data_IF_733103377701
#
_entry.id   IF_733103377701
#
_cell.length_a   1.000
_cell.length_b   1.000
_cell.length_c   1.000
_cell.angle_alpha   90.00
_cell.angle_beta   90.00
_cell.angle_gamma   90.00
#
_symmetry.space_group_name_H-M   'P 1'
#
loop_
_entity.id
_entity.type
_entity.pdbx_description
1 polymer ?
#
# COMPACT_ATOMS: atom_id res chain seq x y z
N UNK A 1 -20.98 26.80 67.55
CA UNK A 1 -20.18 27.50 67.36
C UNK A 1 -18.84 27.39 68.19
N UNK A 2 -18.10 26.86 67.36
CA UNK A 2 -16.09 27.68 67.58
C UNK A 2 -15.83 27.27 69.09
N UNK A 3 -14.28 26.92 69.30
CA UNK A 3 -13.15 26.75 68.25
C UNK A 3 -12.21 25.99 69.50
N UNK A 4 -11.26 24.83 68.19
CA UNK A 4 -10.08 25.02 68.67
C UNK A 4 -9.36 24.84 69.88
N UNK A 5 -8.49 23.85 69.95
CA UNK A 5 -6.46 23.43 70.23
C UNK A 5 -6.46 21.90 70.86
N UNK A 6 -6.16 21.27 70.03
CA UNK A 6 -4.64 21.00 70.05
C UNK A 6 -3.73 20.29 71.09
N UNK A 7 -3.07 19.55 70.08
CA UNK A 7 -1.68 18.54 70.65
C UNK A 7 -2.44 17.61 71.65
N UNK A 8 -1.58 16.18 71.31
CA UNK A 8 -0.30 15.93 70.73
C UNK A 8 -0.03 14.44 70.35
N UNK A 9 0.80 14.30 69.20
CA UNK A 9 1.43 13.50 68.84
C UNK A 9 1.41 11.55 69.20
N UNK A 10 1.21 11.18 68.06
CA UNK A 10 1.48 9.64 67.86
C UNK A 10 1.39 9.11 66.22
N UNK A 11 2.41 9.69 66.08
CA UNK A 11 3.10 7.77 65.10
C UNK A 11 2.26 6.99 64.55
N UNK A 12 2.73 7.08 63.04
CA UNK A 12 2.33 6.47 62.15
C UNK A 12 2.68 6.49 60.71
N UNK A 13 3.96 6.26 61.14
CA UNK A 13 4.56 6.12 59.43
C UNK A 13 3.53 4.62 58.59
N UNK A 14 2.95 5.21 57.38
CA UNK A 14 2.32 4.95 56.37
C UNK A 14 3.84 4.56 55.45
N UNK A 15 3.90 3.62 54.89
CA UNK A 15 4.80 3.47 54.07
C UNK A 15 3.72 3.34 52.96
N UNK A 16 4.70 4.24 51.69
CA UNK A 16 4.27 4.56 50.66
C UNK A 16 4.96 3.40 49.85
N UNK A 17 4.21 2.10 49.28
CA UNK A 17 4.92 1.37 48.75
C UNK A 17 4.53 1.35 47.32
N UNK A 18 5.39 2.31 46.97
CA UNK A 18 5.55 2.62 45.39
C UNK A 18 5.75 1.18 44.62
N UNK A 19 4.92 0.62 44.36
CA UNK A 19 4.72 -0.61 43.23
C UNK A 19 5.38 0.07 42.30
N UNK A 20 6.51 0.09 41.43
CA UNK A 20 7.29 0.28 40.36
C UNK A 20 6.76 -1.02 39.56
N UNK A 21 5.60 -1.19 38.52
CA UNK A 21 5.33 -1.47 37.68
C UNK A 21 6.93 -1.16 36.47
N UNK A 22 7.99 -2.45 36.53
CA UNK A 22 8.55 -2.41 35.57
C UNK A 22 7.86 -3.48 34.48
N UNK A 23 7.35 -2.28 33.21
CA UNK A 23 6.98 -3.26 31.96
C UNK A 23 8.60 -3.59 31.89
N UNK A 24 8.90 -5.11 31.75
CA UNK A 24 10.38 -5.16 30.86
C UNK A 24 9.23 -5.55 29.42
N UNK A 25 9.74 -4.56 28.77
CA UNK A 25 10.14 -4.66 27.25
C UNK A 25 10.42 -6.18 26.80
N UNK A 26 10.00 -6.73 27.05
CA UNK A 26 10.67 -7.95 26.15
C UNK A 26 11.51 -7.30 24.66
N UNK A 27 12.41 -7.67 24.67
CA UNK A 27 13.29 -7.48 23.29
C UNK A 27 12.40 -8.35 22.20
N UNK A 28 11.33 -7.87 21.53
CA UNK A 28 11.09 -9.11 20.34
C UNK A 28 12.64 -9.40 19.76
N UNK A 29 13.21 -10.64 19.69
CA UNK A 29 14.00 -10.95 19.19
C UNK A 29 13.89 -10.50 17.29
N UNK A 30 14.96 -10.01 16.79
CA UNK A 30 14.34 -9.74 15.57
C UNK A 30 14.51 -10.95 14.66
N UNK A 31 13.48 -10.62 13.82
CA UNK A 31 12.99 -11.81 13.04
C UNK A 31 14.58 -13.00 12.54
N UNK A 32 14.50 -13.90 12.24
CA UNK A 32 15.65 -14.33 11.70
C UNK A 32 15.93 -13.68 10.44
N UNK A 33 17.05 -13.95 9.95
CA UNK A 33 17.78 -12.96 8.62
C UNK A 33 16.41 -14.13 7.26
N UNK A 34 16.27 -13.08 6.16
CA UNK A 34 15.73 -14.24 5.05
C UNK A 34 16.79 -15.11 4.72
N UNK A 35 16.62 -16.40 4.80
CA UNK A 35 17.77 -17.67 4.34
C UNK A 35 17.88 -17.29 2.78
N UNK A 36 19.17 -16.96 2.69
CA UNK A 36 19.50 -17.30 1.00
C UNK A 36 19.37 -18.68 0.53
N UNK A 37 18.48 -18.47 -0.31
CA UNK A 37 18.19 -19.93 -1.03
C UNK A 37 19.19 -19.53 -2.43
N UNK A 38 19.92 -20.06 -2.63
CA UNK A 38 20.23 -20.60 -4.18
C UNK A 38 19.94 -21.18 -4.81
N UNK A 39 19.20 -20.63 -5.90
CA UNK A 39 18.94 -21.59 -7.10
C UNK A 39 19.31 -20.79 -8.52
N UNK A 40 19.17 -22.19 -9.31
CA UNK A 40 19.78 -22.51 -10.74
C UNK A 40 19.01 -21.22 -11.44
N UNK A 41 17.98 -20.75 -11.59
CA UNK A 41 18.06 -19.87 -12.00
C UNK A 41 16.57 -18.38 -11.63
N UNK A 42 16.18 -17.52 -12.45
CA UNK A 42 15.65 -16.61 -11.81
C UNK A 42 14.32 -16.89 -11.57
N UNK A 43 13.63 -17.60 -12.48
CA UNK A 43 12.05 -18.07 -12.35
C UNK A 43 11.86 -18.62 -10.81
N UNK A 44 12.79 -19.98 -10.95
CA UNK A 44 12.96 -20.55 -9.13
C UNK A 44 12.85 -19.44 -8.05
N UNK A 45 14.16 -18.64 -8.59
CA UNK A 45 13.94 -17.79 -7.29
C UNK A 45 13.07 -16.78 -6.96
N UNK A 46 12.01 -16.06 -8.15
CA UNK A 46 10.70 -15.46 -8.19
C UNK A 46 9.89 -16.38 -7.27
N UNK A 47 9.72 -17.65 -7.44
CA UNK A 47 8.58 -18.72 -6.81
C UNK A 47 8.68 -18.63 -5.40
N UNK A 48 9.91 -18.80 -5.33
CA UNK A 48 10.63 -18.91 -3.71
C UNK A 48 10.92 -18.11 -2.86
N UNK A 49 10.79 -16.52 -3.80
CA UNK A 49 11.18 -15.15 -2.48
C UNK A 49 10.20 -14.27 -2.86
N UNK A 50 9.15 -14.54 -4.15
CA UNK A 50 7.87 -13.26 -3.95
C UNK A 50 6.74 -14.51 -3.57
N UNK A 51 5.74 -14.08 -2.53
CA UNK A 51 5.00 -14.65 -2.05
C UNK A 51 2.89 -13.85 -2.49
N UNK A 52 2.86 -13.80 -3.68
CA UNK A 52 1.53 -12.79 -3.98
C UNK A 52 0.46 -13.60 -4.52
N UNK A 53 -0.66 -12.98 -3.88
CA UNK A 53 -1.88 -13.25 -3.53
C UNK A 53 -2.24 -13.80 -5.42
N UNK A 54 -3.03 -15.11 -4.94
CA UNK A 54 -3.76 -15.89 -6.63
C UNK A 54 -5.21 -15.26 -6.29
N UNK A 55 -5.67 -14.54 -5.24
CA UNK A 55 -6.51 -14.23 -5.38
C UNK A 55 -7.06 -12.91 -4.40
N UNK A 56 -7.44 -11.82 -5.10
CA UNK A 56 -8.10 -10.61 -4.29
C UNK A 56 -9.01 -10.36 -3.23
N UNK A 57 -8.50 -10.03 -1.86
CA UNK A 57 -10.04 -10.23 -0.99
C UNK A 57 -11.02 -9.24 -1.47
N UNK A 58 -10.65 -8.07 -2.54
CA UNK A 58 -11.67 -7.11 -2.57
C UNK A 58 -11.04 -6.22 -3.80
N UNK A 59 -12.56 -5.95 -4.60
CA UNK A 59 -11.85 -5.32 -5.54
C UNK A 59 -12.55 -3.56 -5.70
N UNK A 60 -11.32 -2.55 -5.83
CA UNK A 60 -12.10 -1.47 -5.58
C UNK A 60 -12.02 -0.91 -7.42
N UNK A 61 -13.01 -0.60 -8.12
CA UNK A 61 -12.85 0.30 -9.12
C UNK A 61 -12.56 1.64 -8.89
N UNK A 62 -11.70 1.89 -9.94
CA UNK A 62 -10.99 3.62 -10.53
C UNK A 62 -12.14 3.29 -12.04
N UNK A 63 -12.74 4.30 -12.28
CA UNK A 63 -13.15 4.77 -13.26
C UNK A 63 -13.90 5.85 -13.08
N UNK A 64 -13.53 7.32 -14.35
CA UNK A 64 -13.63 8.47 -14.42
C UNK A 64 -15.13 8.67 -14.99
N UNK A 65 -15.73 7.49 -15.63
CA UNK A 65 -16.93 7.63 -16.51
C UNK A 65 -18.09 7.51 -15.14
N UNK A 66 -19.56 8.09 -15.86
CA UNK A 66 -20.41 7.28 -14.48
C UNK A 66 -21.29 6.31 -14.91
N UNK A 67 -20.66 5.02 -15.57
CA UNK A 67 -20.93 4.01 -16.20
C UNK A 67 -21.22 3.10 -14.87
N UNK A 68 -22.21 2.41 -14.25
CA UNK A 68 -22.04 1.29 -13.56
C UNK A 68 -21.78 0.28 -13.73
N UNK A 69 -20.34 -0.43 -13.20
CA UNK A 69 -19.53 -1.39 -13.42
C UNK A 69 -19.97 -2.44 -12.10
N UNK A 70 -20.61 -3.34 -12.29
CA UNK A 70 -20.62 -4.28 -11.11
C UNK A 70 -19.95 -5.74 -11.28
N UNK A 71 -18.97 -6.00 -11.90
CA UNK A 71 -17.98 -7.01 -12.00
C UNK A 71 -17.01 -6.60 -12.74
N UNK A 72 -15.76 -7.04 -12.17
CA UNK A 72 -14.58 -6.71 -13.24
C UNK A 72 -13.60 -8.58 -13.70
N UNK A 73 -13.57 -8.76 -14.82
CA UNK A 73 -12.33 -9.97 -14.89
C UNK A 73 -11.30 -9.85 -15.01
N UNK A 74 -10.67 -10.74 -13.80
CA UNK A 74 -9.21 -10.21 -13.56
C UNK A 74 -8.40 -11.93 -13.94
N UNK A 75 -6.97 -11.85 -14.18
CA UNK A 75 -6.06 -12.81 -14.56
C UNK A 75 -5.31 -12.48 -12.88
N UNK A 76 -4.52 -13.34 -12.37
CA UNK A 76 -3.79 -13.43 -11.55
C UNK A 76 -2.43 -13.01 -12.16
N UNK A 77 -1.63 -12.17 -11.46
CA UNK A 77 -0.41 -11.83 -11.31
C UNK A 77 0.02 -13.16 -11.48
N UNK A 78 0.91 -13.37 -12.48
CA UNK A 78 2.19 -14.79 -12.48
C UNK A 78 3.58 -14.07 -13.31
N UNK A 79 4.74 -13.84 -12.19
CA UNK A 79 5.53 -13.23 -12.56
C UNK A 79 6.27 -13.48 -13.40
N UNK A 80 6.55 -15.21 -13.92
CA UNK A 80 7.12 -16.16 -14.38
C UNK A 80 6.22 -16.40 -16.09
N UNK A 81 5.47 -15.97 -16.01
CA UNK A 81 4.69 -15.60 -17.52
C UNK A 81 5.09 -14.76 -18.53
N UNK A 82 6.04 -15.92 -19.19
CA UNK A 82 6.59 -15.06 -20.72
C UNK A 82 5.79 -14.94 -21.77
N UNK A 83 4.47 -15.55 -21.84
CA UNK A 83 3.68 -16.01 -22.84
C UNK A 83 2.09 -15.71 -21.94
N UNK A 84 1.74 -14.68 -21.34
CA UNK A 84 0.47 -14.44 -21.02
C UNK A 84 -0.34 -14.56 -22.26
N UNK A 85 -1.53 -15.66 -21.59
CA UNK A 85 -3.14 -16.10 -22.69
C UNK A 85 -4.09 -14.98 -21.90
N UNK A 86 -4.56 -13.85 -23.10
CA UNK A 86 -5.17 -12.79 -21.81
C UNK A 86 -6.79 -13.85 -21.62
N UNK A 87 -7.47 -13.97 -20.74
CA UNK A 87 -8.37 -14.29 -20.46
C UNK A 87 -8.82 -15.56 -20.00
N UNK A 88 -8.25 -16.92 -20.46
CA UNK A 88 -8.39 -17.72 -20.25
C UNK A 88 -8.54 -18.10 -18.54
N UNK A 89 -7.89 -17.69 -17.82
CA UNK A 89 -7.96 -18.10 -16.27
C UNK A 89 -8.51 -16.70 -15.59
N UNK A 90 -8.89 -15.76 -16.57
CA UNK A 90 -9.45 -14.84 -15.75
C UNK A 90 -10.94 -15.20 -15.06
N UNK A 91 -11.00 -14.68 -13.27
CA UNK A 91 -11.72 -14.38 -12.63
C UNK A 91 -12.39 -13.36 -12.78
N UNK A 92 -13.96 -13.46 -12.39
CA UNK A 92 -14.69 -12.47 -12.23
C UNK A 92 -15.00 -11.96 -10.87
N UNK A 93 -14.79 -10.91 -10.39
CA UNK A 93 -14.96 -10.27 -9.00
C UNK A 93 -15.92 -9.13 -9.31
N UNK A 94 -16.40 -9.10 -8.18
CA UNK A 94 -17.94 -8.25 -8.00
C UNK A 94 -16.80 -6.79 -7.47
N UNK A 95 -17.33 -6.28 -7.72
CA UNK A 95 -16.56 -4.72 -7.78
C UNK A 95 -17.65 -3.71 -5.98
N UNK A 96 -16.52 -3.98 -4.88
CA UNK A 96 -17.19 -3.67 -3.62
C UNK A 96 -17.14 -2.19 -2.98
N UNK A 97 -16.24 -1.25 -4.08
CA UNK A 97 -16.53 0.10 -4.28
C UNK A 97 -15.84 0.80 -5.71
N UNK A 98 -16.62 1.82 -6.23
CA UNK A 98 -16.08 2.64 -7.00
C UNK A 98 -15.54 3.85 -6.74
N UNK A 99 -14.65 4.38 -7.30
CA UNK A 99 -13.95 5.61 -6.82
C UNK A 99 -13.74 6.85 -8.02
N UNK A 100 -13.39 7.61 -8.14
CA UNK A 100 -13.28 8.88 -9.54
C UNK A 100 -11.74 8.79 -9.55
N UNK A 101 -11.08 9.09 -8.27
CA UNK A 101 -9.20 9.07 -8.65
C UNK A 101 -8.56 8.18 -8.03
N UNK A 102 -7.53 7.94 -8.41
CA UNK A 102 -6.53 6.94 -8.02
C UNK A 102 -6.20 7.24 -6.68
N UNK A 103 -6.33 8.44 -5.68
CA UNK A 103 -6.03 8.75 -4.29
C UNK A 103 -6.76 8.13 -3.63
N UNK A 104 -8.26 8.38 -3.98
CA UNK A 104 -9.60 8.01 -3.55
C UNK A 104 -9.48 6.80 -3.26
N UNK A 105 -9.16 5.76 -4.17
CA UNK A 105 -8.83 4.17 -4.16
C UNK A 105 -7.56 3.86 -3.31
N UNK A 106 -6.71 4.75 -3.57
CA UNK A 106 -5.13 4.26 -2.45
C UNK A 106 -5.52 4.51 -1.10
N UNK A 107 -6.49 5.68 -0.78
CA UNK A 107 -6.84 5.95 0.85
C UNK A 107 -7.21 4.97 1.32
N UNK A 108 -8.45 3.86 0.90
CA UNK A 108 -9.35 3.16 0.77
C UNK A 108 -8.90 1.87 0.63
N UNK A 109 -8.05 1.61 -0.45
CA UNK A 109 -6.66 0.18 -0.31
C UNK A 109 -6.50 -0.45 1.61
N UNK A 110 -6.09 -2.05 1.35
CA UNK A 110 -5.81 -2.27 2.25
C UNK A 110 -4.90 -3.83 1.57
N UNK A 111 -4.35 -4.19 2.47
CA UNK A 111 -3.93 -5.71 1.81
C UNK A 111 -4.70 -6.48 1.63
N UNK A 112 -4.08 -7.16 0.13
CA UNK A 112 -5.12 -8.54 -0.43
C UNK A 112 -5.66 -7.27 -1.58
N UNK A 113 -6.10 -5.96 -1.35
CA UNK A 113 -6.95 -5.38 -2.98
C UNK A 113 -6.30 -5.58 -3.74
N UNK A 114 -7.34 -5.28 -5.08
CA UNK A 114 -7.49 -4.88 -6.42
C UNK A 114 -7.55 -3.45 -6.02
N UNK A 115 -6.82 -2.43 -6.62
CA UNK A 115 -7.33 -1.66 -7.42
C UNK A 115 -6.91 -1.63 -9.28
N UNK A 116 -8.55 -2.21 -9.81
CA UNK A 116 -8.78 -2.12 -10.92
C UNK A 116 -9.15 -0.58 -11.12
N UNK A 117 -8.54 -0.22 -12.54
CA UNK A 117 -8.58 0.78 -13.02
C UNK A 117 -8.95 1.29 -14.92
N UNK A 118 -10.19 1.81 -15.06
CA UNK A 118 -10.10 1.43 -16.71
C UNK A 118 -9.68 2.52 -17.01
N UNK A 119 -9.60 2.35 -18.57
CA UNK A 119 -8.81 3.33 -19.70
C UNK A 119 -9.46 4.48 -19.01
N UNK A 120 -8.57 5.75 -19.17
CA UNK A 120 -8.80 6.50 -18.70
C UNK A 120 -7.72 7.67 -18.61
N UNK A 121 -7.20 9.10 -18.53
CA UNK A 121 -6.30 9.72 -17.66
C UNK A 121 -6.83 10.60 -16.82
N UNK A 122 -5.58 10.34 -15.88
CA UNK A 122 -5.87 10.13 -14.27
C UNK A 122 -4.25 10.98 -13.74
N UNK A 123 -4.47 12.27 -12.59
CA UNK A 123 -3.77 12.20 -11.89
C UNK A 123 -3.15 10.87 -10.87
N UNK A 124 -2.17 11.35 -10.37
CA UNK A 124 -0.88 10.15 -10.23
C UNK A 124 -1.64 9.90 -8.41
N UNK A 125 -1.05 9.09 -7.07
CA UNK A 125 -1.14 8.95 -6.19
C UNK A 125 -0.18 8.62 -5.11
N UNK A 126 -0.48 9.00 -3.85
CA UNK A 126 0.16 8.83 -2.76
C UNK A 126 -0.33 7.60 -1.96
N UNK A 127 0.45 6.59 -1.82
CA UNK A 127 0.34 5.54 -0.68
C UNK A 127 1.27 5.86 0.34
N UNK A 128 0.59 5.74 1.63
CA UNK A 128 1.45 5.15 2.60
C UNK A 128 1.84 4.24 3.47
N UNK A 129 1.75 4.22 4.53
CA UNK A 129 2.12 2.92 5.06
C UNK A 129 1.07 2.21 5.41
N UNK A 130 0.70 0.35 5.23
CA UNK A 130 -0.56 0.15 4.99
C UNK A 130 0.09 -1.38 6.30
N UNK A 131 0.11 -1.23 7.15
CA UNK A 131 0.18 -2.30 8.22
C UNK A 131 -0.45 -3.74 8.13
N UNK A 132 -1.44 -3.69 7.42
CA UNK A 132 -2.51 -5.11 6.67
C UNK A 132 -1.46 -5.28 5.54
N UNK A 133 -0.94 -4.62 4.75
CA UNK A 133 -0.13 -5.25 3.51
C UNK A 133 1.10 -6.32 3.86
N UNK A 134 1.02 -7.12 3.34
CA UNK A 134 2.34 -8.67 3.73
C UNK A 134 2.18 -9.23 2.18
N UNK A 135 2.92 -10.58 2.55
CA UNK A 135 3.09 -11.85 1.02
C UNK A 135 1.73 -11.75 1.46
N UNK A 136 1.11 -12.75 0.04
CA UNK A 136 0.25 -12.92 0.22
C UNK A 136 -0.95 -12.37 0.02
N UNK A 137 -0.82 -10.67 0.36
CA UNK A 137 -1.97 -9.68 0.58
C UNK A 137 -1.17 -8.11 0.02
N UNK A 138 -0.70 -8.23 -1.17
CA UNK A 138 -0.06 -7.03 -1.91
C UNK A 138 -1.46 -6.43 -1.86
N UNK A 139 -1.09 -5.06 -1.99
CA UNK A 139 -1.90 -4.26 -2.62
C UNK A 139 -1.75 -3.68 -4.41
N UNK A 140 -2.60 -4.50 -4.88
CA UNK A 140 -2.29 -4.26 -6.69
C UNK A 140 -2.95 -3.07 -7.34
N UNK A 141 -2.44 -1.90 -7.61
CA UNK A 141 -2.84 -1.41 -8.96
C UNK A 141 -2.87 -1.81 -10.47
N UNK A 142 -3.86 -2.12 -10.74
CA UNK A 142 -3.96 -2.38 -12.29
C UNK A 142 -4.52 -2.02 -13.04
N UNK A 143 -3.76 -1.24 -14.22
CA UNK A 143 -4.79 -0.69 -15.52
C UNK A 143 -5.33 -1.47 -16.66
N UNK A 144 -6.41 -1.61 -16.84
CA UNK A 144 -7.44 -2.72 -17.21
C UNK A 144 -7.56 -1.39 -18.70
N UNK A 145 -7.97 -2.43 -19.93
CA UNK A 145 -7.85 -2.54 -21.26
C UNK A 145 -6.27 -2.70 -22.27
N UNK A 146 -5.83 -1.97 -22.60
CA UNK A 146 -4.84 -2.08 -23.58
C UNK A 146 -3.43 -1.60 -23.02
N UNK A 147 -2.41 -1.66 -23.47
CA UNK A 147 -1.08 -1.20 -22.78
C UNK A 147 -1.02 0.18 -23.40
N UNK A 148 -1.09 1.87 -22.72
CA UNK A 148 -1.48 2.78 -22.59
C UNK A 148 -2.67 3.21 -22.61
N UNK A 149 -3.40 2.24 -22.15
CA UNK A 149 -5.58 3.57 -21.99
C UNK A 149 -5.24 3.74 -21.01
N UNK A 150 -4.33 3.31 -19.77
CA UNK A 150 -4.70 4.25 -18.53
C UNK A 150 -3.22 5.12 -18.67
N UNK A 151 -3.62 6.68 -18.16
CA UNK A 151 -2.47 7.60 -18.42
C UNK A 151 -2.13 8.10 -17.47
N UNK A 152 -1.22 8.14 -16.13
CA UNK A 152 -1.11 8.83 -15.51
C UNK A 152 -0.13 10.47 -15.77
N UNK A 153 -0.85 11.06 -15.92
CA UNK A 153 0.06 12.31 -16.26
C UNK A 153 -0.33 14.19 -16.04
N UNK A 154 -0.63 14.08 -14.13
CA UNK A 154 -0.03 14.71 -13.34
C UNK A 154 -0.11 14.28 -12.25
N UNK A 155 0.54 15.18 -11.25
CA UNK A 155 0.94 14.41 -9.82
C UNK A 155 -0.23 14.78 -9.08
N UNK A 156 -0.68 13.59 -8.17
CA UNK A 156 -1.63 13.93 -6.86
C UNK A 156 -1.53 15.54 -6.42
N UNK A 157 -2.62 15.80 -5.92
CA UNK A 157 -2.78 16.67 -4.61
C UNK A 157 -2.15 16.87 -3.91
N UNK A 158 -1.50 15.52 -3.35
CA UNK A 158 -0.88 15.23 -1.68
C UNK A 158 0.64 15.59 -2.06
N UNK A 159 0.93 15.26 -3.36
CA UNK A 159 2.35 15.45 -3.78
C UNK A 159 2.55 16.32 -5.31
N UNK A 160 3.10 16.95 -5.34
CA UNK A 160 3.62 17.65 -6.52
C UNK A 160 4.59 17.57 -7.41
N UNK A 161 5.41 16.82 -6.83
CA UNK A 161 6.64 16.27 -7.17
C UNK A 161 7.38 15.23 -7.87
N UNK A 162 6.08 14.38 -7.87
CA UNK A 162 5.87 13.11 -8.43
C UNK A 162 4.87 12.52 -8.59
N UNK A 163 4.82 11.68 -9.59
CA UNK A 163 2.85 10.87 -10.21
C UNK A 163 2.62 10.11 -9.23
N UNK A 164 3.64 9.10 -9.08
CA UNK A 164 3.41 7.80 -8.01
C UNK A 164 4.45 7.83 -6.45
N UNK A 165 3.95 8.44 -5.85
CA UNK A 165 4.69 8.32 -4.28
C UNK A 165 4.36 7.38 -3.25
N UNK A 166 5.29 5.28 -3.40
CA UNK A 166 4.80 4.84 -2.16
C UNK A 166 5.60 6.20 -1.17
N UNK A 167 4.90 6.11 -0.05
CA UNK A 167 6.05 6.86 1.39
C UNK A 167 5.79 5.50 2.13
N UNK A 168 6.81 5.11 2.48
CA UNK A 168 7.07 3.92 3.56
C UNK A 168 5.95 2.33 3.48
N UNK A 169 5.34 2.31 1.87
CA UNK A 169 4.56 1.85 1.30
C UNK A 169 5.38 0.31 1.31
N UNK A 170 4.89 -0.62 1.32
CA UNK A 170 5.29 -2.25 1.66
C UNK A 170 4.09 -3.02 0.55
N UNK A 171 5.14 -4.04 -0.37
CA UNK A 171 4.10 -4.78 -0.67
C UNK A 171 2.94 -4.43 -1.52
N UNK A 172 3.27 -3.77 -2.71
CA UNK A 172 2.88 -2.94 -3.75
C UNK A 172 2.75 -3.19 -4.94
N UNK A 173 1.92 -3.47 -5.71
CA UNK A 173 2.16 -3.95 -7.16
C UNK A 173 1.90 -2.86 -7.82
N UNK A 174 1.82 -2.32 -8.88
CA UNK A 174 1.95 -1.37 -10.11
C UNK A 174 1.48 -1.97 -11.15
N UNK A 175 0.91 -2.45 -12.06
CA UNK A 175 0.66 -2.75 -12.99
C UNK A 175 -0.15 -2.10 -14.35
N UNK A 176 0.81 -1.94 -15.63
CA UNK A 176 0.23 -1.65 -16.45
C UNK A 176 0.08 0.14 -17.25
N UNK A 177 0.38 0.65 -16.26
CA UNK A 177 0.49 2.35 -16.76
C UNK A 177 0.96 2.81 -17.44
N UNK A 178 1.05 3.56 -18.26
CA UNK A 178 1.28 4.95 -18.86
C UNK A 178 1.39 5.69 -17.69
N UNK A 179 2.92 6.29 -17.85
CA UNK A 179 3.33 7.26 -16.45
C UNK A 179 4.06 7.89 -17.68
N UNK A 180 3.86 9.13 -17.62
CA UNK A 180 4.02 9.93 -18.91
C UNK A 180 3.88 11.50 -18.25
N UNK A 181 5.50 12.14 -17.38
CA UNK A 181 5.43 13.33 -16.81
C UNK A 181 5.12 14.46 -18.31
N UNK A 182 5.43 15.95 -18.00
CA UNK A 182 5.17 16.90 -19.08
C UNK A 182 6.68 16.80 -19.84
N UNK A 183 7.63 16.46 -19.44
CA UNK A 183 8.92 16.46 -20.19
C UNK A 183 9.29 15.21 -20.98
N UNK A 184 9.74 15.20 -22.01
CA UNK A 184 10.29 14.51 -23.13
C UNK A 184 11.59 14.64 -23.35
N UNK A 185 12.33 13.37 -24.09
CA UNK A 185 13.51 13.68 -24.35
C UNK A 185 14.17 15.31 -25.22
N UNK A 186 14.87 15.95 -24.51
CA UNK A 186 15.89 16.60 -24.94
C UNK A 186 15.22 17.79 -24.61
N UNK A 187 13.96 18.14 -23.83
CA UNK A 187 13.71 19.48 -23.05
C UNK A 187 14.17 19.59 -21.59
N UNK A 188 13.50 20.79 -21.33
CA UNK A 188 14.13 21.19 -19.95
C UNK A 188 13.02 20.43 -18.49
N UNK A 189 13.18 19.60 -17.64
CA UNK A 189 12.53 19.32 -16.57
C UNK A 189 11.31 20.38 -16.85
N UNK A 190 9.91 20.10 -16.73
CA UNK A 190 8.68 21.21 -15.94
C UNK A 190 7.94 19.88 -15.63
N UNK A 191 7.45 20.73 -14.46
CA UNK A 191 6.82 19.81 -13.66
C UNK A 191 6.60 18.71 -12.49
N UNK A 192 6.45 17.93 -12.37
CA UNK A 192 6.61 16.55 -10.89
C UNK A 192 7.16 15.97 -12.31
N UNK A 193 8.26 15.16 -11.61
CA UNK A 193 9.28 13.99 -12.27
C UNK A 193 7.99 12.97 -12.00
N UNK A 194 8.35 12.55 -13.76
CA UNK A 194 7.79 11.53 -14.48
C UNK A 194 8.08 10.38 -13.68
N UNK A 195 7.53 9.62 -13.17
CA UNK A 195 8.02 8.34 -12.63
C UNK A 195 7.50 7.77 -10.78
N UNK A 196 7.77 6.96 -10.59
CA UNK A 196 7.49 6.05 -9.22
C UNK A 196 8.90 6.54 -8.18
N UNK A 197 8.52 7.38 -7.28
CA UNK A 197 9.37 7.28 -6.13
C UNK A 197 8.64 6.53 -5.08
N UNK A 198 9.76 5.90 -4.40
CA UNK A 198 9.72 4.84 -3.04
C UNK A 198 10.30 5.73 -2.18
N UNK A 199 9.78 5.78 -0.92
CA UNK A 199 10.37 6.66 -0.03
C UNK A 199 10.52 5.73 1.29
N UNK A 200 11.31 5.38 1.98
CA UNK A 200 11.58 4.50 3.27
C UNK A 200 11.57 5.09 4.63
N UNK A 201 10.65 6.24 4.73
CA UNK A 201 10.26 6.54 6.10
C UNK A 201 9.32 5.81 6.95
N UNK A 202 9.61 5.22 7.18
CA UNK A 202 8.96 3.60 7.63
C UNK A 202 9.39 4.49 9.44
N UNK A 203 8.44 5.13 9.96
CA UNK A 203 8.54 5.96 11.35
C UNK A 203 7.99 6.70 11.87
N UNK A 204 6.56 7.22 11.34
CA UNK A 204 6.07 7.62 12.30
C UNK A 204 4.84 7.12 13.31
#
# INVERSE_FOLDING_TARGET
MQEVSKQLKATSWFICIVLCLVYETAAQTPPPSPQFIKTYNSDEWVRKSLRIQDRYSRVLLVDGSNEPVKTVRITALELNNRNPSPGRDAVQYPVAAAYKTLQEAADAARGGDLVAVRPGTYAGFVLGDKPDAGDDRYIHFKALGRPGDCIINSPSDRNRDWMVLLQAAHHVVVEGFNIAGATGPGMNPVGPKAGIMLDGDFGR
#
